data_IF_184213350677
#
_entry.id   IF_184213350677
#
_cell.length_a   1.000
_cell.length_b   1.000
_cell.length_c   1.000
_cell.angle_alpha   90.00
_cell.angle_beta   90.00
_cell.angle_gamma   90.00
#
_symmetry.space_group_name_H-M   'P 1'
#
loop_
_entity.id
_entity.type
_entity.pdbx_description
1 polymer ?
#
# COMPACT_ATOMS: atom_id res chain seq x y z
N UNK A 1 -29.92 6.35 29.10
CA UNK A 1 -29.00 5.29 29.15
C UNK A 1 -29.85 4.77 28.11
N UNK A 2 -29.08 4.79 26.54
CA UNK A 2 -29.49 3.84 25.79
C UNK A 2 -28.94 2.60 25.40
N UNK A 3 -30.23 1.57 25.05
CA UNK A 3 -29.41 0.32 25.12
C UNK A 3 -28.46 -0.02 24.00
N UNK A 4 -27.57 -0.95 24.36
CA UNK A 4 -26.32 -1.11 22.96
C UNK A 4 -27.11 -2.52 22.79
N UNK A 5 -27.35 -2.25 21.53
CA UNK A 5 -27.66 -3.11 20.71
C UNK A 5 -26.04 -4.18 20.30
N UNK A 6 -26.30 -5.52 21.00
CA UNK A 6 -24.87 -6.17 20.73
C UNK A 6 -25.93 -6.93 19.70
N UNK A 7 -25.56 -7.10 18.62
CA UNK A 7 -26.17 -8.06 17.41
C UNK A 7 -25.03 -9.18 17.54
N UNK A 8 -24.88 -11.03 17.73
CA UNK A 8 -24.46 -11.58 17.96
C UNK A 8 -23.37 -11.50 17.15
N UNK A 9 -21.87 -11.28 17.46
CA UNK A 9 -21.00 -11.51 16.43
C UNK A 9 -20.63 -12.73 15.69
N UNK A 10 -20.63 -13.13 14.84
CA UNK A 10 -20.63 -14.34 13.84
C UNK A 10 -19.00 -14.95 14.57
N UNK A 11 -19.51 -15.97 14.69
CA UNK A 11 -17.98 -16.90 15.09
C UNK A 11 -17.18 -17.56 13.80
N UNK A 12 -17.43 -16.87 12.79
CA UNK A 12 -17.19 -17.27 11.52
C UNK A 12 -16.13 -15.81 10.71
N UNK A 13 -14.57 -17.05 10.93
CA UNK A 13 -13.39 -16.14 11.01
C UNK A 13 -13.56 -15.97 8.93
N UNK A 14 -13.65 -14.57 8.80
CA UNK A 14 -13.54 -14.09 7.58
C UNK A 14 -12.43 -14.71 6.62
N UNK A 15 -13.19 -15.23 5.10
CA UNK A 15 -11.86 -15.73 4.19
C UNK A 15 -10.72 -14.57 3.92
N UNK A 16 -9.84 -14.55 4.09
CA UNK A 16 -8.61 -13.82 3.35
C UNK A 16 -9.28 -12.80 2.48
N UNK A 17 -9.64 -13.12 1.64
CA UNK A 17 -10.25 -11.97 0.49
C UNK A 17 -11.41 -11.02 1.35
N UNK A 18 -12.17 -11.24 2.47
CA UNK A 18 -12.67 -10.58 2.84
C UNK A 18 -12.70 -10.07 3.74
N UNK A 19 -11.31 -9.76 4.04
CA UNK A 19 -10.52 -8.65 5.19
C UNK A 19 -10.23 -7.92 4.47
N UNK A 20 -9.85 -6.45 5.27
CA UNK A 20 -9.98 -5.45 4.75
C UNK A 20 -7.81 -5.57 4.40
N UNK A 21 -7.28 -6.34 5.30
CA UNK A 21 -6.03 -6.63 4.68
C UNK A 21 -5.87 -7.97 4.89
N UNK A 22 -5.84 -8.60 3.92
CA UNK A 22 -6.11 -9.97 3.01
C UNK A 22 -4.79 -10.62 3.30
N UNK A 23 -3.52 -10.25 3.62
CA UNK A 23 -2.29 -10.86 3.89
C UNK A 23 -1.62 -9.85 5.64
N UNK A 24 -1.09 -10.57 6.34
CA UNK A 24 -0.46 -10.11 7.27
C UNK A 24 0.65 -8.99 6.90
N UNK A 25 1.51 -9.58 5.82
CA UNK A 25 2.67 -8.27 5.80
C UNK A 25 1.90 -7.92 4.48
N UNK A 26 2.45 -6.44 4.79
CA UNK A 26 2.09 -5.04 3.42
C UNK A 26 4.03 -5.01 3.22
N UNK A 27 3.88 -4.59 1.73
CA UNK A 27 4.50 -4.71 0.83
C UNK A 27 4.64 -3.24 0.75
N UNK A 28 5.35 -2.84 -0.11
CA UNK A 28 5.67 -1.26 -0.70
C UNK A 28 7.00 -0.58 -1.53
N UNK A 29 7.24 0.24 -2.01
CA UNK A 29 7.82 1.24 -3.15
C UNK A 29 8.49 2.44 -2.42
N UNK A 30 9.66 2.89 -2.60
CA UNK A 30 10.30 4.08 -2.50
C UNK A 30 9.87 5.03 -2.98
N UNK A 31 8.90 5.88 -2.03
CA UNK A 31 8.34 6.80 -3.01
C UNK A 31 8.91 8.43 -2.51
N UNK A 32 9.99 8.66 -1.54
CA UNK A 32 10.27 10.13 -1.78
C UNK A 32 10.53 10.72 -3.03
N UNK A 33 9.86 12.13 -2.82
CA UNK A 33 10.00 13.25 -3.75
C UNK A 33 10.79 14.72 -3.28
N UNK A 34 11.57 14.62 -2.53
CA UNK A 34 11.67 15.53 -1.27
C UNK A 34 12.68 16.64 -2.25
N UNK A 35 13.31 18.18 -2.30
CA UNK A 35 13.79 18.79 -2.96
C UNK A 35 15.72 18.69 -2.10
N UNK A 36 16.60 18.22 -2.44
CA UNK A 36 17.76 18.55 -1.22
C UNK A 36 18.38 20.15 -1.80
N UNK A 37 19.38 20.77 -0.83
CA UNK A 37 20.08 21.72 -0.74
C UNK A 37 20.40 22.76 -1.87
N UNK A 38 20.37 21.80 -3.04
CA UNK A 38 21.06 21.93 -4.06
C UNK A 38 20.24 22.35 -5.51
N UNK A 39 18.83 22.39 -5.04
CA UNK A 39 17.76 22.37 -6.31
C UNK A 39 17.31 21.04 -6.41
N UNK A 40 17.90 20.31 -6.77
CA UNK A 40 17.81 19.08 -7.36
C UNK A 40 16.81 17.96 -6.27
N UNK A 41 15.44 17.54 -7.27
CA UNK A 41 14.36 16.62 -6.32
C UNK A 41 15.09 15.49 -6.45
N UNK A 42 15.09 14.84 -5.38
CA UNK A 42 15.20 13.18 -5.22
C UNK A 42 14.12 12.65 -5.77
N UNK A 43 13.73 12.27 -6.60
CA UNK A 43 12.36 10.97 -7.20
C UNK A 43 13.13 10.07 -7.08
N UNK A 44 12.51 8.85 -5.68
CA UNK A 44 13.35 7.79 -5.37
C UNK A 44 11.98 6.61 -6.78
N UNK A 45 10.17 7.69 -6.99
CA UNK A 45 9.78 6.93 -7.72
C UNK A 45 10.35 6.58 -9.68
N UNK A 46 11.13 7.87 -9.94
CA UNK A 46 11.30 7.79 -11.30
C UNK A 46 12.78 6.96 -10.81
N UNK A 47 13.93 7.39 -9.91
CA UNK A 47 14.78 6.60 -10.50
C UNK A 47 14.75 5.28 -10.24
N UNK A 48 13.99 4.82 -9.20
CA UNK A 48 13.56 3.12 -9.23
C UNK A 48 12.90 2.92 -10.00
N UNK A 49 12.32 3.26 -11.44
CA UNK A 49 11.69 3.72 -12.16
C UNK A 49 10.12 2.75 -11.77
N UNK A 50 10.04 2.87 -11.19
CA UNK A 50 8.59 2.15 -10.73
C UNK A 50 7.62 2.79 -11.05
N UNK A 51 7.13 4.47 -11.52
CA UNK A 51 6.31 4.37 -12.35
C UNK A 51 6.26 3.92 -13.85
N UNK A 52 7.37 3.31 -14.31
CA UNK A 52 7.51 2.62 -16.06
C UNK A 52 7.12 1.01 -15.17
N UNK A 53 7.58 0.41 -14.38
CA UNK A 53 7.17 -1.19 -13.96
C UNK A 53 6.46 -1.08 -12.70
N UNK A 54 5.45 -0.15 -12.25
CA UNK A 54 4.58 -0.52 -11.41
C UNK A 54 3.76 -1.78 -11.73
N UNK A 55 3.20 -2.21 -12.57
CA UNK A 55 2.60 -3.58 -12.80
C UNK A 55 3.32 -5.03 -12.17
N UNK A 56 4.38 -5.19 -12.76
CA UNK A 56 5.36 -5.55 -12.69
C UNK A 56 5.70 -5.98 -11.25
N UNK A 57 5.79 -4.42 -10.42
CA UNK A 57 6.60 -4.63 -9.32
C UNK A 57 5.27 -4.83 -8.21
N UNK A 58 4.04 -5.10 -8.60
CA UNK A 58 2.91 -5.08 -7.37
C UNK A 58 2.93 -6.56 -7.69
N UNK A 59 3.35 -7.28 -9.11
CA UNK A 59 2.84 -8.50 -9.19
C UNK A 59 3.86 -9.18 -8.57
N UNK A 60 5.35 -8.92 -8.09
CA UNK A 60 6.14 -9.03 -7.04
C UNK A 60 5.89 -9.53 -5.61
N UNK A 61 5.23 -8.56 -5.46
CA UNK A 61 4.75 -8.55 -3.94
C UNK A 61 3.66 -9.74 -3.95
N UNK A 62 2.58 -9.80 -4.92
CA UNK A 62 1.96 -10.93 -4.93
C UNK A 62 2.43 -12.33 -4.94
N UNK A 63 3.88 -12.56 -6.17
CA UNK A 63 4.22 -13.81 -5.69
C UNK A 63 4.96 -14.20 -4.44
N UNK A 64 4.92 -13.38 -3.70
CA UNK A 64 5.59 -13.26 -2.11
C UNK A 64 4.34 -13.09 -0.91
N UNK A 65 3.53 -13.53 -1.58
CA UNK A 65 2.12 -13.39 -0.82
C UNK A 65 1.65 -12.02 -0.14
N UNK A 66 1.95 -10.95 -0.43
CA UNK A 66 1.75 -9.68 0.15
C UNK A 66 1.00 -9.46 -0.66
N UNK A 67 -0.49 -9.36 0.12
CA UNK A 67 -1.78 -8.70 -1.01
C UNK A 67 -1.90 -7.27 -0.58
N UNK A 68 -1.43 -6.51 0.37
CA UNK A 68 -1.82 -5.07 0.78
C UNK A 68 -0.33 -4.34 0.52
N UNK A 69 -0.46 -3.65 -0.02
CA UNK A 69 0.67 -2.43 -0.91
C UNK A 69 0.73 -0.75 -0.32
N UNK A 70 1.78 -0.30 0.22
CA UNK A 70 1.76 1.24 0.47
C UNK A 70 2.10 1.69 -0.83
N UNK A 71 1.62 2.71 -1.23
CA UNK A 71 2.77 3.40 -2.41
C UNK A 71 2.30 5.19 -2.48
N UNK A 72 3.07 5.69 -2.81
CA UNK A 72 3.34 7.38 -2.39
C UNK A 72 3.03 7.53 -4.07
N UNK A 73 1.94 8.61 -4.09
CA UNK A 73 2.40 9.78 -5.68
C UNK A 73 2.68 10.75 -5.28
N UNK A 74 3.49 11.14 -6.81
CA UNK A 74 4.02 12.52 -6.54
C UNK A 74 3.32 13.63 -6.77
N UNK A 75 2.22 14.60 -6.07
CA UNK A 75 1.78 15.55 -5.83
C UNK A 75 2.55 16.55 -6.40
N UNK A 76 3.55 16.43 -6.59
CA UNK A 76 4.13 18.07 -7.32
C UNK A 76 4.12 18.24 -8.48
N UNK A 77 3.31 16.91 -9.45
CA UNK A 77 2.99 16.62 -10.63
C UNK A 77 1.76 15.94 -10.89
N UNK A 78 1.15 16.25 -10.10
CA UNK A 78 -0.55 15.92 -10.30
C UNK A 78 -1.03 16.82 -10.41
#
# INVERSE_FOLDING_TARGET
>A
MKPRHTSPVSDRRPRASERLFPSFFMGGFECSTHKLNEAKRLDLTASTQHDRFARQDYRRLMEQGMRVARDGVRWHII
#
